data_IF_679023630061
#
_entry.id   IF_679023630061
#
_cell.length_a   1.000
_cell.length_b   1.000
_cell.length_c   1.000
_cell.angle_alpha   90.00
_cell.angle_beta   90.00
_cell.angle_gamma   90.00
#
_symmetry.space_group_name_H-M   'P 1'
#
loop_
_entity.id
_entity.type
_entity.pdbx_description
1 polymer ?
#
# COMPACT_ATOMS: atom_id res chain seq x y z
N UNK A 1 26.78 -12.12 18.31
CA UNK A 1 26.77 -13.16 16.80
C UNK A 1 25.63 -12.38 15.67
N UNK A 2 26.23 -11.76 15.13
CA UNK A 2 25.05 -10.34 14.38
C UNK A 2 25.48 -11.11 12.99
N UNK A 3 24.85 -11.54 12.04
CA UNK A 3 24.93 -11.72 10.67
C UNK A 3 23.75 -10.88 10.12
N UNK A 4 24.12 -9.73 9.07
CA UNK A 4 23.27 -9.37 8.28
C UNK A 4 22.31 -10.11 7.31
N UNK A 5 21.00 -10.58 7.81
CA UNK A 5 20.02 -11.52 7.12
C UNK A 5 19.97 -10.60 5.89
N UNK A 6 20.21 -11.48 4.92
CA UNK A 6 20.24 -11.31 3.09
C UNK A 6 19.17 -11.66 2.34
N UNK A 7 17.65 -10.83 1.97
CA UNK A 7 16.88 -11.25 1.16
C UNK A 7 17.22 -12.29 -0.01
N UNK A 8 16.12 -13.22 -0.10
CA UNK A 8 16.49 -13.80 -1.32
C UNK A 8 15.87 -13.31 -2.10
N UNK A 9 15.91 -12.34 -2.96
CA UNK A 9 15.06 -11.72 -4.33
C UNK A 9 15.78 -12.12 -5.09
N UNK A 10 15.82 -13.36 -5.39
CA UNK A 10 15.63 -14.25 -7.04
C UNK A 10 15.98 -15.36 -6.68
N UNK A 11 15.56 -16.15 -5.98
CA UNK A 11 16.36 -17.53 -5.79
C UNK A 11 14.98 -18.50 -5.94
N UNK A 12 13.82 -17.73 -5.41
CA UNK A 12 12.86 -18.16 -4.92
C UNK A 12 11.71 -19.60 -5.95
N UNK A 13 11.99 -19.37 -7.15
CA UNK A 13 11.46 -19.98 -7.70
C UNK A 13 12.51 -21.62 -7.91
N UNK A 14 13.68 -21.68 -7.45
CA UNK A 14 13.92 -23.17 -8.02
C UNK A 14 13.90 -23.71 -6.42
N UNK A 15 13.92 -23.45 -5.07
CA UNK A 15 14.04 -23.96 -3.86
C UNK A 15 12.50 -24.91 -4.11
N UNK A 16 11.53 -24.21 -4.21
CA UNK A 16 9.94 -25.26 -4.59
C UNK A 16 10.15 -26.16 -5.73
N UNK A 17 11.14 -25.97 -6.51
CA UNK A 17 10.86 -27.23 -7.32
C UNK A 17 11.66 -28.43 -7.05
N UNK A 18 12.43 -28.11 -6.08
CA UNK A 18 13.39 -28.58 -5.39
C UNK A 18 12.62 -30.05 -4.27
N UNK A 19 11.76 -29.37 -3.63
CA UNK A 19 11.32 -30.38 -2.49
C UNK A 19 10.02 -30.60 -3.34
N UNK A 20 9.03 -30.55 -4.61
CA UNK A 20 8.13 -31.20 -5.44
C UNK A 20 8.92 -31.87 -6.33
N UNK A 21 10.59 -32.46 -6.42
CA UNK A 21 10.69 -33.27 -7.37
C UNK A 21 11.21 -34.37 -6.31
N UNK A 22 11.03 -34.63 -5.28
CA UNK A 22 11.33 -35.79 -4.45
C UNK A 22 10.36 -36.80 -4.27
N UNK A 23 9.17 -35.95 -4.23
CA UNK A 23 7.99 -37.20 -3.48
C UNK A 23 6.55 -37.21 -4.18
N UNK A 24 6.02 -36.76 -5.68
CA UNK A 24 4.71 -37.20 -6.04
C UNK A 24 5.02 -36.72 -7.32
N UNK A 25 4.55 -37.68 -8.23
CA UNK A 25 4.49 -37.29 -9.75
C UNK A 25 3.20 -36.41 -10.07
N UNK A 26 3.21 -35.33 -9.96
CA UNK A 26 1.97 -34.48 -10.65
C UNK A 26 2.55 -34.14 -11.89
N UNK A 27 1.40 -34.82 -12.49
CA UNK A 27 1.65 -34.02 -14.55
C UNK A 27 1.81 -33.35 -14.76
N UNK A 28 2.03 -32.71 -15.63
CA UNK A 28 1.81 -30.89 -16.05
C UNK A 28 1.09 -30.52 -15.99
N UNK A 29 0.91 -29.16 -15.22
CA UNK A 29 -0.74 -28.60 -15.47
C UNK A 29 0.52 -27.11 -15.39
N UNK A 30 0.39 -26.45 -16.46
CA UNK A 30 1.13 -24.79 -16.82
C UNK A 30 -0.20 -24.41 -15.95
N UNK A 31 0.56 -23.64 -14.99
CA UNK A 31 -0.11 -22.71 -13.96
C UNK A 31 0.74 -21.54 -14.99
N UNK A 32 -0.17 -20.81 -15.81
CA UNK A 32 0.30 -19.43 -16.41
C UNK A 32 -0.59 -18.63 -15.50
N UNK A 33 1.09 -18.12 -15.02
CA UNK A 33 0.37 -17.02 -14.46
C UNK A 33 0.11 -16.01 -15.71
N UNK A 34 -1.51 -15.17 -15.13
CA UNK A 34 -2.27 -14.51 -16.47
C UNK A 34 -1.80 -13.53 -16.53
N UNK A 35 -0.89 -13.43 -17.80
CA UNK A 35 -1.15 -11.94 -18.91
C UNK A 35 -2.60 -11.76 -18.98
N UNK A 36 -3.46 -10.47 -19.00
CA UNK A 36 -4.59 -10.28 -18.74
C UNK A 36 -4.83 -9.93 -20.72
N UNK A 37 -4.77 -11.41 -21.66
CA UNK A 37 -5.03 -10.94 -22.93
C UNK A 37 -6.16 -10.73 -23.21
N UNK A 38 -6.46 -9.53 -24.22
CA UNK A 38 -7.42 -8.92 -24.10
C UNK A 38 -8.70 -10.03 -25.43
N UNK A 39 -9.90 -9.88 -25.28
CA UNK A 39 -10.89 -10.91 -25.64
C UNK A 39 -10.98 -10.88 -27.52
N UNK A 40 -10.13 -11.05 -27.57
CA UNK A 40 -10.26 -11.73 -29.50
C UNK A 40 -11.37 -12.17 -29.66
N UNK A 41 -12.10 -11.93 -30.11
CA UNK A 41 -13.05 -12.65 -31.54
C UNK A 41 -13.05 -12.68 -33.09
N UNK A 42 -13.19 -14.20 -33.64
CA UNK A 42 -12.76 -14.34 -34.80
C UNK A 42 -13.81 -13.78 -35.60
N UNK A 43 -13.86 -13.46 -36.85
CA UNK A 43 -14.85 -12.53 -37.87
C UNK A 43 -15.20 -13.32 -39.22
N UNK A 44 -15.68 -13.62 -39.32
CA UNK A 44 -16.39 -14.43 -40.88
C UNK A 44 -15.48 -14.08 -42.00
N UNK A 45 -14.35 -13.15 -41.87
CA UNK A 45 -13.56 -13.22 -43.30
C UNK A 45 -12.18 -13.52 -42.58
N UNK A 46 -12.20 -14.21 -41.75
CA UNK A 46 -10.94 -15.15 -40.87
C UNK A 46 -9.63 -14.28 -40.61
N UNK A 47 -9.87 -13.29 -40.34
CA UNK A 47 -9.69 -12.23 -39.21
C UNK A 47 -9.78 -11.98 -37.51
N UNK A 48 -9.13 -11.21 -36.99
CA UNK A 48 -9.03 -11.41 -35.57
C UNK A 48 -9.70 -9.75 -35.01
N UNK A 49 -10.17 -9.39 -33.97
CA UNK A 49 -10.70 -8.14 -34.14
C UNK A 49 -10.23 -8.08 -32.39
N UNK A 50 -9.50 -7.05 -31.54
CA UNK A 50 -9.07 -6.88 -30.29
C UNK A 50 -10.57 -6.18 -29.66
N UNK A 51 -11.49 -6.63 -28.81
CA UNK A 51 -12.55 -6.04 -28.61
C UNK A 51 -11.76 -4.78 -27.27
N UNK A 52 -12.01 -3.72 -27.23
CA UNK A 52 -11.53 -3.01 -25.98
C UNK A 52 -12.60 -2.88 -24.68
N UNK A 53 -12.02 -3.33 -23.29
CA UNK A 53 -12.53 -3.12 -21.91
C UNK A 53 -12.97 -1.90 -21.89
N UNK A 54 -14.21 -1.50 -21.07
CA UNK A 54 -14.68 -0.25 -21.47
C UNK A 54 -13.96 0.54 -20.20
N UNK A 55 -12.98 1.20 -19.47
CA UNK A 55 -12.41 1.74 -18.70
C UNK A 55 -11.22 2.17 -18.51
N UNK A 56 -10.54 2.29 -20.05
CA UNK A 56 -9.36 2.82 -20.06
C UNK A 56 -8.60 3.45 -21.19
N UNK A 57 -9.13 5.00 -20.83
CA UNK A 57 -8.48 6.16 -21.37
C UNK A 57 -7.59 6.78 -20.97
N UNK A 58 -6.20 7.23 -21.08
CA UNK A 58 -5.63 7.36 -22.50
C UNK A 58 -3.91 6.82 -22.13
N UNK A 59 -3.74 6.41 -23.77
CA UNK A 59 -1.53 6.21 -23.45
C UNK A 59 -1.78 6.42 -25.27
N UNK A 60 -1.73 8.02 -25.58
CA UNK A 60 -1.08 8.43 -27.03
C UNK A 60 0.27 8.22 -26.85
N UNK A 61 1.05 7.24 -27.14
CA UNK A 61 2.29 7.68 -27.89
C UNK A 61 2.32 8.61 -29.03
N UNK A 62 3.22 9.77 -29.05
CA UNK A 62 3.99 10.71 -30.49
C UNK A 62 5.12 11.04 -30.07
N UNK A 63 5.93 10.09 -30.98
CA UNK A 63 7.11 10.71 -30.41
C UNK A 63 8.04 12.22 -31.18
N UNK A 64 9.31 12.37 -30.38
CA UNK A 64 10.23 13.02 -31.17
C UNK A 64 9.98 13.80 -32.42
N UNK A 65 10.93 15.03 -32.58
CA UNK A 65 12.50 15.44 -32.05
C UNK A 65 12.75 16.84 -31.83
N UNK A 66 13.84 17.19 -31.08
CA UNK A 66 14.66 17.96 -31.43
C UNK A 66 14.79 19.50 -31.72
N UNK A 67 14.76 19.97 -30.60
CA UNK A 67 14.89 21.84 -30.91
C UNK A 67 16.13 22.00 -29.56
N UNK A 68 17.00 22.32 -29.68
CA UNK A 68 18.06 23.15 -29.03
C UNK A 68 17.63 24.15 -28.05
N UNK A 69 18.03 24.27 -26.87
CA UNK A 69 18.77 25.05 -26.12
C UNK A 69 18.85 26.81 -26.24
N UNK A 70 18.20 27.89 -25.96
CA UNK A 70 19.11 29.23 -25.88
C UNK A 70 19.18 29.17 -24.26
N UNK A 71 20.30 29.54 -24.00
CA UNK A 71 20.43 30.05 -22.79
C UNK A 71 19.45 31.65 -21.90
N UNK A 72 19.33 31.41 -20.93
CA UNK A 72 18.51 32.51 -20.38
C UNK A 72 18.14 32.97 -18.78
N UNK A 73 19.50 32.52 -17.95
CA UNK A 73 19.57 33.67 -17.15
C UNK A 73 17.95 34.44 -16.47
N UNK A 74 18.07 34.12 -15.42
CA UNK A 74 17.22 35.27 -14.14
C UNK A 74 15.77 34.28 -13.71
N UNK A 75 15.92 33.33 -12.83
CA UNK A 75 14.86 33.43 -11.72
C UNK A 75 14.62 34.64 -10.76
N UNK A 76 13.61 35.75 -11.35
CA UNK A 76 13.46 36.07 -10.16
C UNK A 76 12.58 35.42 -8.98
N UNK A 77 13.18 35.37 -7.75
CA UNK A 77 12.47 35.36 -6.28
C UNK A 77 11.16 36.01 -6.53
N UNK A 78 10.40 35.35 -6.09
CA UNK A 78 8.86 35.66 -5.59
C UNK A 78 8.49 34.48 -5.08
N UNK A 79 8.35 34.83 -3.60
CA UNK A 79 7.36 35.67 -3.08
C UNK A 79 5.57 35.85 -3.65
N UNK A 80 5.43 34.84 -4.23
CA UNK A 80 3.96 34.94 -4.94
C UNK A 80 2.94 35.25 -3.48
N UNK A 81 2.73 36.24 -3.11
CA UNK A 81 1.74 36.26 -2.37
C UNK A 81 0.70 35.68 -2.96
N UNK A 82 0.08 35.04 -1.51
CA UNK A 82 -1.17 34.32 -2.36
C UNK A 82 -2.50 35.36 -2.19
N UNK A 83 -3.88 34.83 -3.19
CA UNK A 83 -4.18 36.24 -3.53
C UNK A 83 -5.11 36.42 -2.63
N UNK A 84 -5.81 37.85 -1.75
CA UNK A 84 -6.25 38.04 -0.82
C UNK A 84 -7.14 37.04 -0.89
N UNK A 85 -7.70 36.56 0.46
CA UNK A 85 -8.60 36.08 0.43
C UNK A 85 -10.38 36.01 0.34
N UNK A 86 -10.75 37.71 0.11
CA UNK A 86 -11.63 38.11 -0.34
C UNK A 86 -12.57 37.66 -1.65
N UNK A 87 -11.74 36.90 -2.71
CA UNK A 87 -12.28 36.53 -3.76
C UNK A 87 -12.54 35.24 -3.76
N UNK A 88 -12.93 34.18 -2.40
CA UNK A 88 -12.83 32.91 -2.41
C UNK A 88 -14.16 32.82 -2.78
N UNK A 89 -15.20 32.24 -3.05
CA UNK A 89 -16.46 31.99 -3.51
C UNK A 89 -17.23 31.53 -1.87
N UNK A 90 -18.51 32.02 -1.33
CA UNK A 90 -18.78 31.75 -0.45
C UNK A 90 -18.86 30.81 0.47
N UNK A 91 -18.07 29.93 1.75
CA UNK A 91 -17.93 29.11 2.16
C UNK A 91 -18.91 28.07 1.72
N UNK A 92 -18.55 26.52 1.43
CA UNK A 92 -19.79 25.86 1.10
C UNK A 92 -20.27 25.45 2.35
N UNK A 93 -22.08 25.14 2.61
CA UNK A 93 -22.55 24.89 3.24
C UNK A 93 -22.13 23.56 3.92
N UNK A 94 -22.43 23.16 5.39
CA UNK A 94 -21.68 22.22 5.88
C UNK A 94 -22.17 20.97 5.71
N UNK A 95 -20.83 20.27 5.57
CA UNK A 95 -21.02 18.85 5.03
C UNK A 95 -20.91 18.67 3.58
N UNK A 96 -20.78 20.44 2.71
CA UNK A 96 -20.29 19.55 1.45
C UNK A 96 -18.01 20.73 1.67
N UNK A 97 -17.97 20.26 0.18
CA UNK A 97 -16.94 20.43 -0.21
C UNK A 97 -16.63 20.53 -1.71
N UNK A 98 -15.88 21.56 -1.90
CA UNK A 98 -15.24 22.07 -3.45
C UNK A 98 -14.12 21.13 -3.80
N UNK A 99 -12.94 21.55 -2.96
CA UNK A 99 -11.68 21.30 -2.45
C UNK A 99 -11.39 20.25 -1.54
N UNK A 100 -10.22 19.55 -1.11
CA UNK A 100 -10.05 19.10 0.04
C UNK A 100 -9.78 19.97 1.20
N UNK A 101 -9.20 21.25 0.39
CA UNK A 101 -8.99 22.19 1.64
C UNK A 101 -10.31 22.18 2.56
N UNK A 102 -11.21 22.18 2.19
CA UNK A 102 -12.75 22.11 2.27
C UNK A 102 -13.48 21.31 3.53
N UNK A 103 -12.57 19.81 3.49
CA UNK A 103 -12.83 19.09 4.32
C UNK A 103 -12.13 18.82 5.56
N UNK A 104 -12.49 18.57 6.50
CA UNK A 104 -11.81 18.15 7.84
C UNK A 104 -10.95 16.97 7.67
N UNK A 105 -9.88 17.18 8.26
CA UNK A 105 -8.82 15.71 8.21
C UNK A 105 -9.32 14.66 8.71
N UNK A 106 -8.38 13.96 6.76
CA UNK A 106 -8.72 12.60 6.66
C UNK A 106 -10.00 12.77 5.88
N UNK A 107 -10.12 13.79 5.19
CA UNK A 107 -11.48 13.27 4.31
C UNK A 107 -10.89 14.04 2.82
N UNK A 108 -11.51 13.90 1.98
CA UNK A 108 -11.18 14.19 0.53
C UNK A 108 -12.65 14.75 0.10
N UNK A 109 -12.33 15.21 -1.33
CA UNK A 109 -13.61 15.91 -2.00
C UNK A 109 -13.96 15.27 -2.75
N UNK A 110 -15.35 14.25 -2.45
CA UNK A 110 -15.62 13.74 -3.25
C UNK A 110 -17.04 13.96 -3.93
N UNK A 111 -17.42 14.95 -5.37
CA UNK A 111 -18.73 14.66 -5.72
C UNK A 111 -19.34 15.96 -4.67
N UNK A 112 -18.81 16.86 -4.23
CA UNK A 112 -19.49 17.87 -3.49
C UNK A 112 -19.52 17.47 -1.93
N UNK A 113 -18.89 16.42 -1.55
CA UNK A 113 -19.23 15.66 -0.25
C UNK A 113 -18.20 15.52 0.73
N UNK A 114 -17.53 15.91 1.32
CA UNK A 114 -16.09 15.05 2.16
C UNK A 114 -16.69 13.56 2.87
N UNK A 115 -16.01 12.85 2.37
CA UNK A 115 -16.27 11.50 2.32
C UNK A 115 -14.70 10.93 3.13
N UNK A 116 -14.62 10.21 3.44
CA UNK A 116 -13.65 9.22 3.99
C UNK A 116 -12.55 8.97 2.65
N UNK A 117 -11.52 9.41 2.54
CA UNK A 117 -10.63 8.63 1.62
C UNK A 117 -10.47 7.24 0.97
N UNK A 118 -10.84 6.43 0.26
CA UNK A 118 -10.42 5.26 0.04
C UNK A 118 -8.76 5.35 0.56
N UNK A 119 -7.99 4.53 1.90
CA UNK A 119 -6.90 5.21 2.81
C UNK A 119 -7.36 6.11 3.51
N UNK A 120 -8.29 6.65 3.94
CA UNK A 120 -7.94 7.69 5.07
C UNK A 120 -7.74 6.93 6.45
N UNK A 121 -6.65 6.62 7.08
CA UNK A 121 -6.24 6.44 8.47
C UNK A 121 -6.91 7.56 9.43
N UNK A 122 -7.95 7.45 10.02
CA UNK A 122 -8.20 8.06 11.47
C UNK A 122 -6.84 7.99 12.52
N UNK A 123 -6.55 9.46 11.73
CA UNK A 123 -5.08 9.78 12.89
C UNK A 123 -6.00 9.87 14.77
N UNK A 124 -5.13 9.34 15.30
CA UNK A 124 -5.26 9.43 17.05
C UNK A 124 -3.94 9.89 17.82
N UNK A 125 -3.56 10.89 16.87
CA UNK A 125 -2.47 11.47 17.21
C UNK A 125 -1.24 11.45 16.82
N UNK A 126 -0.12 12.10 17.37
CA UNK A 126 1.29 12.50 16.91
C UNK A 126 2.21 11.10 17.23
N UNK A 127 2.25 10.79 16.28
CA UNK A 127 3.30 9.02 16.22
C UNK A 127 4.13 8.61 14.83
N UNK A 128 5.13 7.83 14.78
CA UNK A 128 6.38 7.91 14.14
C UNK A 128 5.78 7.66 12.53
N UNK A 129 4.58 7.01 12.32
CA UNK A 129 3.94 7.07 11.13
C UNK A 129 3.16 8.29 10.68
N UNK A 130 3.25 9.55 11.05
CA UNK A 130 2.71 11.37 10.60
C UNK A 130 2.83 12.15 9.98
N UNK A 131 4.45 11.32 8.92
CA UNK A 131 4.43 12.51 8.07
C UNK A 131 4.02 11.89 6.97
N UNK A 132 3.89 12.33 5.67
CA UNK A 132 3.16 12.47 4.79
C UNK A 132 3.33 11.42 3.47
N UNK A 133 5.09 10.68 3.61
CA UNK A 133 5.27 9.62 3.23
C UNK A 133 4.77 8.38 3.99
N UNK A 134 4.34 8.41 4.96
CA UNK A 134 4.17 7.30 5.80
C UNK A 134 2.58 7.25 5.55
N UNK A 135 2.03 8.43 6.10
CA UNK A 135 0.54 8.49 5.94
C UNK A 135 0.22 8.13 4.37
N UNK A 136 0.94 8.54 3.43
CA UNK A 136 0.56 7.56 1.88
C UNK A 136 0.77 6.34 1.59
N UNK A 137 1.87 5.67 2.35
CA UNK A 137 1.98 4.32 2.45
C UNK A 137 1.50 3.21 3.08
N UNK A 138 0.34 3.66 4.03
CA UNK A 138 -0.43 3.30 4.78
C UNK A 138 -2.10 3.08 4.27
N UNK A 139 -1.93 4.62 3.79
CA UNK A 139 -3.77 4.96 3.18
C UNK A 139 -3.65 4.01 2.11
N UNK A 140 -2.59 3.86 1.28
CA UNK A 140 -2.62 2.80 -0.12
C UNK A 140 -2.58 1.84 0.30
N UNK A 141 -2.89 0.87 1.41
CA UNK A 141 -3.32 -0.23 2.26
C UNK A 141 -2.00 -0.91 1.81
N UNK A 142 -1.20 -0.72 2.24
CA UNK A 142 0.02 -2.25 2.10
C UNK A 142 -0.66 -3.55 2.60
N UNK A 143 -0.08 -4.57 1.96
CA UNK A 143 -0.54 -6.07 2.23
C UNK A 143 -0.14 -6.22 3.28
N UNK A 144 -0.46 -5.61 4.63
CA UNK A 144 -0.15 -6.05 5.90
C UNK A 144 -0.19 -7.83 6.17
N UNK A 145 -0.92 -7.98 5.81
CA UNK A 145 -1.08 -9.53 5.91
C UNK A 145 -0.20 -10.50 5.04
N UNK A 146 0.31 -10.32 4.19
CA UNK A 146 0.94 -10.64 3.01
C UNK A 146 2.61 -10.61 3.53
N UNK A 147 2.58 -8.89 3.83
CA UNK A 147 4.38 -8.60 4.75
C UNK A 147 4.28 -9.59 5.78
N UNK A 148 3.48 -9.49 6.85
CA UNK A 148 3.29 -10.30 8.32
C UNK A 148 3.57 -11.31 8.12
N UNK A 149 2.93 -12.47 6.79
CA UNK A 149 2.84 -13.69 7.04
C UNK A 149 4.31 -14.13 5.81
N UNK A 150 5.01 -13.13 5.02
CA UNK A 150 6.64 -13.47 4.90
C UNK A 150 7.80 -13.35 5.67
N UNK A 151 7.12 -12.06 6.56
CA UNK A 151 8.71 -11.91 7.51
C UNK A 151 8.16 -12.48 8.83
N UNK A 152 7.30 -12.98 9.22
CA UNK A 152 6.96 -14.27 10.54
C UNK A 152 7.74 -15.51 9.58
N UNK A 153 7.32 -15.84 8.60
CA UNK A 153 7.89 -17.28 7.86
C UNK A 153 9.61 -17.10 7.65
N UNK A 154 9.86 -16.02 7.13
CA UNK A 154 11.60 -16.00 7.04
C UNK A 154 12.02 -15.38 8.30
N UNK A 155 11.36 -15.15 9.20
CA UNK A 155 12.34 -15.24 10.59
C UNK A 155 11.78 -15.96 12.32
N UNK A 156 11.21 -16.97 11.04
CA UNK A 156 10.75 -18.29 12.34
C UNK A 156 9.98 -17.57 13.40
N UNK A 157 9.44 -16.57 12.98
CA UNK A 157 8.41 -15.68 14.69
C UNK A 157 9.42 -15.23 15.57
N UNK A 158 10.68 -15.34 15.31
CA UNK A 158 11.82 -14.26 15.99
C UNK A 158 11.58 -12.44 15.57
N UNK A 159 10.66 -12.44 17.20
CA UNK A 159 10.14 -10.87 17.21
C UNK A 159 11.44 -9.56 16.20
N UNK A 160 12.88 -9.84 16.33
CA UNK A 160 13.35 -8.47 16.11
C UNK A 160 14.18 -8.65 14.91
N UNK A 161 14.02 -10.03 14.11
CA UNK A 161 13.97 -10.61 12.69
C UNK A 161 12.59 -9.69 12.04
N UNK A 162 11.35 -10.14 12.69
CA UNK A 162 10.43 -9.97 11.96
C UNK A 162 9.92 -8.34 12.25
N UNK A 163 10.66 -7.28 12.92
CA UNK A 163 10.46 -5.67 13.20
C UNK A 163 11.42 -5.28 12.28
N UNK A 164 12.77 -6.20 11.81
CA UNK A 164 13.95 -5.77 10.80
C UNK A 164 13.21 -5.76 9.56
N UNK A 165 12.77 -7.39 8.98
CA UNK A 165 12.47 -7.38 7.84
C UNK A 165 11.10 -6.86 7.11
N UNK A 166 10.30 -6.45 8.37
CA UNK A 166 8.81 -5.17 7.67
C UNK A 166 10.06 -3.87 7.43
N UNK A 167 10.73 -3.42 8.24
CA UNK A 167 11.39 -2.28 7.68
C UNK A 167 12.64 -2.10 6.36
N UNK A 168 12.82 -3.33 6.62
CA UNK A 168 13.56 -3.52 4.68
C UNK A 168 12.58 -3.80 3.57
N UNK A 169 11.09 -4.20 4.10
CA UNK A 169 10.70 -4.58 2.69
C UNK A 169 9.74 -3.70 2.60
N UNK A 170 9.58 -2.64 2.88
CA UNK A 170 8.44 -1.48 3.02
C UNK A 170 9.57 -0.20 3.17
N UNK A 171 8.43 0.83 2.42
CA UNK A 171 9.14 1.89 2.24
C UNK A 171 8.63 3.05 3.12
N UNK A 172 8.47 3.03 4.40
CA UNK A 172 8.08 3.39 5.49
C UNK A 172 9.80 3.95 6.04
N UNK A 173 9.23 5.03 7.12
CA UNK A 173 10.11 5.56 8.02
C UNK A 173 10.94 4.77 8.72
N UNK A 174 12.26 4.12 9.17
CA UNK A 174 12.42 3.61 9.81
C UNK A 174 11.84 3.85 11.49
N UNK A 175 11.34 4.47 12.19
CA UNK A 175 10.33 4.72 12.63
C UNK A 175 8.94 4.13 13.05
N UNK A 176 8.73 4.49 11.51
CA UNK A 176 6.94 3.91 11.29
C UNK A 176 7.29 2.21 11.14
N UNK A 177 7.84 1.79 9.94
CA UNK A 177 8.08 0.54 9.81
C UNK A 177 9.04 -0.12 10.94
N UNK A 178 9.02 0.30 12.40
CA UNK A 178 9.11 -0.62 13.87
C UNK A 178 7.79 -0.20 14.28
N UNK A 179 7.08 0.55 14.23
CA UNK A 179 5.30 0.05 14.54
C UNK A 179 4.85 -0.67 13.93
N UNK A 180 4.85 -1.20 12.66
CA UNK A 180 4.08 -1.67 12.11
C UNK A 180 5.10 -2.96 12.00
N UNK A 181 6.26 -3.17 12.28
CA UNK A 181 6.63 -4.18 12.81
C UNK A 181 6.47 -5.02 14.07
N UNK A 182 6.33 -3.89 15.10
CA UNK A 182 5.61 -4.71 16.28
C UNK A 182 4.32 -4.74 16.71
N UNK A 183 3.54 -3.94 15.70
CA UNK A 183 2.42 -4.71 15.79
C UNK A 183 2.15 -6.30 14.81
N UNK A 184 3.18 -6.38 14.55
CA UNK A 184 3.24 -8.05 13.65
C UNK A 184 3.36 -8.73 14.61
N UNK A 185 4.75 -8.11 15.37
CA UNK A 185 5.36 -8.74 16.53
C UNK A 185 4.34 -9.15 17.28
N UNK A 186 3.56 -8.27 17.73
CA UNK A 186 2.60 -8.54 18.88
C UNK A 186 1.26 -9.36 18.32
N UNK A 187 1.31 -9.67 17.10
CA UNK A 187 -0.09 -10.90 16.53
C UNK A 187 0.28 -11.72 17.15
N UNK A 188 1.74 -12.20 16.69
CA UNK A 188 2.00 -13.78 16.89
C UNK A 188 2.31 -13.83 17.87
N UNK A 189 2.61 -13.02 19.05
CA UNK A 189 2.69 -13.66 20.59
C UNK A 189 1.83 -13.54 21.14
N UNK A 190 0.96 -12.27 21.08
CA UNK A 190 -0.70 -12.60 21.78
C UNK A 190 -1.75 -13.03 21.01
N UNK A 191 -1.62 -13.02 19.97
CA UNK A 191 -2.97 -13.51 19.38
C UNK A 191 -2.52 -14.43 18.15
N UNK A 192 -1.75 -15.25 18.04
CA UNK A 192 -0.94 -16.91 17.46
C UNK A 192 -2.36 -17.68 17.62
N UNK A 193 -2.42 -18.22 18.46
CA UNK A 193 -3.82 -18.90 18.88
C UNK A 193 -5.06 -18.86 18.57
N UNK A 194 -5.79 -18.00 18.26
CA UNK A 194 -6.61 -17.19 17.71
C UNK A 194 -6.80 -16.84 16.31
N UNK A 195 -5.51 -16.63 15.74
CA UNK A 195 -5.02 -16.16 14.30
C UNK A 195 -4.82 -17.58 13.82
N UNK A 196 -4.56 -18.62 14.07
CA UNK A 196 -4.10 -19.40 13.39
C UNK A 196 -5.04 -20.90 13.93
N UNK A 197 -5.93 -20.92 14.84
CA UNK A 197 -6.84 -21.79 15.12
C UNK A 197 -8.31 -21.39 15.14
N UNK A 198 -8.40 -20.28 15.30
CA UNK A 198 -10.15 -19.33 15.40
C UNK A 198 -10.35 -19.12 14.23
N UNK A 199 -11.86 -18.30 14.16
CA UNK A 199 -12.03 -17.56 12.71
C UNK A 199 -11.35 -16.10 12.33
N UNK A 200 -11.90 -15.69 11.74
CA UNK A 200 -11.29 -14.11 11.22
C UNK A 200 -11.59 -13.26 12.49
N UNK A 201 -12.72 -13.55 12.73
CA UNK A 201 -13.69 -12.63 13.81
C UNK A 201 -12.46 -12.21 15.28
N UNK A 202 -12.74 -13.43 15.56
CA UNK A 202 -12.01 -13.78 16.62
C UNK A 202 -10.48 -13.00 16.72
N UNK A 203 -9.83 -13.74 15.50
CA UNK A 203 -8.56 -12.89 15.61
C UNK A 203 -8.31 -11.53 15.51
N UNK A 204 -9.34 -10.98 14.67
CA UNK A 204 -9.63 -9.45 14.57
C UNK A 204 -9.62 -8.96 16.40
N UNK A 205 -10.72 -9.56 16.44
CA UNK A 205 -10.93 -9.32 18.39
C UNK A 205 -9.95 -9.17 19.15
N UNK A 206 -9.07 -10.31 19.12
CA UNK A 206 -7.61 -10.37 19.69
C UNK A 206 -6.66 -9.31 19.60
N UNK A 207 -6.74 -8.88 18.31
CA UNK A 207 -5.47 -8.01 17.47
C UNK A 207 -6.04 -6.43 18.44
N UNK A 208 -6.99 -6.12 17.69
CA UNK A 208 -7.87 -4.91 18.59
C UNK A 208 -7.88 -4.52 19.84
N UNK A 209 -7.79 -5.87 21.17
CA UNK A 209 -7.63 -5.59 22.39
C UNK A 209 -6.00 -5.94 22.50
N UNK A 210 -5.43 -6.23 22.34
CA UNK A 210 -3.71 -6.67 22.38
C UNK A 210 -3.08 -5.96 22.08
N UNK A 211 -2.96 -5.41 20.44
CA UNK A 211 -2.26 -5.22 20.03
C UNK A 211 -2.30 -3.48 19.42
N UNK A 212 -3.32 -3.50 18.87
CA UNK A 212 -4.29 -2.10 18.26
C UNK A 212 -3.88 -0.97 19.47
N UNK A 213 -3.63 -1.08 20.80
CA UNK A 213 -3.25 0.45 21.73
C UNK A 213 -2.13 0.66 21.55
N UNK A 214 -0.99 -0.69 21.35
CA UNK A 214 0.67 -0.32 21.10
C UNK A 214 0.63 0.11 19.67
N UNK A 215 0.27 -0.22 18.82
CA UNK A 215 0.37 0.42 16.91
C UNK A 215 -0.41 2.12 16.85
N UNK A 216 -1.63 2.09 17.62
CA UNK A 216 -2.09 3.52 17.72
C UNK A 216 -1.06 4.51 18.47
N UNK A 217 -0.30 4.38 19.73
CA UNK A 217 0.27 4.95 20.60
C UNK A 217 1.81 5.45 19.56
N UNK A 218 2.49 4.03 19.06
CA UNK A 218 3.46 3.74 17.88
C UNK A 218 3.77 5.11 16.91
N UNK A 219 2.57 4.60 16.33
CA UNK A 219 2.29 5.36 14.65
C UNK A 219 1.50 6.55 15.13
N UNK A 220 0.10 6.85 15.62
CA UNK A 220 -0.18 8.09 15.66
C UNK A 220 -1.54 7.55 15.00
N UNK A 221 -2.24 6.68 14.18
CA UNK A 221 -2.72 6.23 13.69
C UNK A 221 -3.89 5.32 13.98
N UNK A 222 -4.80 5.06 14.08
CA UNK A 222 -6.18 3.53 14.01
C UNK A 222 -5.33 2.47 13.07
N UNK A 223 -5.65 1.18 13.55
CA UNK A 223 -5.34 0.22 12.48
C UNK A 223 -6.51 -0.20 11.87
N UNK A 224 -6.50 0.01 10.65
CA UNK A 224 -7.60 -0.56 9.55
C UNK A 224 -8.35 -1.93 10.14
N UNK A 225 -9.72 -1.97 10.06
CA UNK A 225 -10.07 -3.36 10.51
C UNK A 225 -9.93 -4.44 8.89
N UNK A 226 -9.13 -4.06 8.13
CA UNK A 226 -8.70 -4.98 7.02
C UNK A 226 -7.09 -5.31 7.14
N UNK A 227 -6.82 -5.03 8.59
CA UNK A 227 -5.30 -4.92 7.89
C UNK A 227 -4.77 -6.47 8.79
#
# INVERSE_FOLDING_TARGET
MDGPWRPPLRGRVVVLLWVCLAALGCADGDVQVGEVQPLVEPTPDGGFVVVPIPGSLDAEAGGEPDRALPDAAGAPNADAELPPRDARAPDPPPGTCRDDADCPAGRICVGDVCAVAPGALERVGDGACTNAADELQLGNGIDLRELATACTVGCLGEKRCIVDCVRMNTTFSPACGGCVGELVACILSACFLPCTWADYLTCLDCREAACDPGFERCAGYRVPPGW
#
